data_IF_762097829135
#
_entry.id   IF_762097829135
#
_cell.length_a   1.000
_cell.length_b   1.000
_cell.length_c   1.000
_cell.angle_alpha   90.00
_cell.angle_beta   90.00
_cell.angle_gamma   90.00
#
_symmetry.space_group_name_H-M   'P 1'
#
loop_
_entity.id
_entity.type
_entity.pdbx_description
1 polymer ?
#
# COMPACT_ATOMS: atom_id res chain seq x y z
N UNK A 1 -15.93 -4.66 -13.85
CA UNK A 1 -15.30 -3.69 -13.56
C UNK A 1 -14.37 -3.51 -13.36
N UNK A 2 -13.15 -3.35 -13.06
CA UNK A 2 -11.40 -3.44 -12.70
C UNK A 2 -11.90 -3.32 -10.91
N UNK A 3 -11.62 -4.22 -10.27
CA UNK A 3 -12.11 -4.85 -8.76
C UNK A 3 -11.19 -3.82 -7.66
N UNK A 4 -11.65 -2.78 -7.52
CA UNK A 4 -10.52 -2.10 -6.32
C UNK A 4 -10.04 -3.12 -4.87
N UNK A 5 -8.94 -2.92 -5.58
CA UNK A 5 -7.65 -3.97 -4.51
C UNK A 5 -7.15 -2.56 -3.45
N UNK A 6 -7.09 -3.06 -1.88
CA UNK A 6 -6.37 -2.78 -0.68
C UNK A 6 -4.87 -3.66 -0.10
N UNK A 7 -4.02 -3.67 -0.35
CA UNK A 7 -2.74 -3.98 0.27
C UNK A 7 -2.89 -3.42 1.68
N UNK A 8 -2.85 -3.69 2.22
CA UNK A 8 -1.87 -3.56 3.86
C UNK A 8 -0.85 -4.02 4.50
N UNK A 9 0.23 -3.54 4.31
CA UNK A 9 1.09 -3.65 4.79
C UNK A 9 1.63 -2.93 6.14
N UNK A 10 1.72 -3.92 7.09
CA UNK A 10 2.01 -4.63 8.66
C UNK A 10 3.09 -5.31 8.83
N UNK A 11 3.28 -6.34 8.80
CA UNK A 11 4.16 -7.43 8.55
C UNK A 11 4.75 -7.38 7.40
N UNK A 12 5.52 -8.68 6.94
CA UNK A 12 6.39 -9.21 5.93
C UNK A 12 6.47 -7.85 4.95
N UNK A 13 7.23 -6.99 5.01
CA UNK A 13 6.76 -5.83 4.42
C UNK A 13 7.58 -5.81 3.13
N UNK A 14 8.44 -6.40 2.63
CA UNK A 14 9.06 -7.26 1.62
C UNK A 14 7.68 -7.29 0.63
N UNK A 15 7.74 -8.56 0.93
CA UNK A 15 6.32 -9.47 0.25
C UNK A 15 4.73 -8.13 0.07
N UNK A 16 4.77 -7.71 1.15
CA UNK A 16 3.64 -6.88 0.31
C UNK A 16 3.41 -6.01 -0.06
N UNK A 17 4.71 -5.09 -0.16
CA UNK A 17 5.13 -4.46 -1.24
C UNK A 17 5.27 -4.82 -2.91
N UNK A 18 6.02 -5.84 -2.60
CA UNK A 18 6.43 -6.59 -3.97
C UNK A 18 4.70 -7.39 -4.87
N UNK A 19 4.10 -7.58 -3.85
CA UNK A 19 2.64 -7.97 -4.27
C UNK A 19 2.01 -6.68 -4.56
N UNK A 20 1.92 -5.63 -3.89
CA UNK A 20 1.12 -4.74 -4.22
C UNK A 20 1.86 -4.30 -5.83
N UNK A 21 3.04 -4.41 -6.07
CA UNK A 21 3.86 -3.86 -7.61
C UNK A 21 2.96 -4.80 -8.61
N UNK A 22 2.74 -6.00 -8.36
CA UNK A 22 2.37 -6.88 -8.79
C UNK A 22 0.77 -6.79 -9.28
N UNK A 23 -0.30 -6.65 -8.26
CA UNK A 23 -1.01 -6.43 -8.32
C UNK A 23 -1.60 -4.80 -9.53
N UNK A 24 -0.74 -4.17 -8.77
CA UNK A 24 -0.78 -2.82 -9.64
C UNK A 24 -0.67 -2.75 -11.38
N UNK A 25 0.39 -3.86 -11.48
CA UNK A 25 0.76 -4.10 -13.14
C UNK A 25 -0.79 -4.90 -13.56
N UNK A 26 -1.25 -5.51 -13.16
CA UNK A 26 -2.53 -6.69 -13.22
C UNK A 26 -4.06 -5.58 -13.48
N UNK A 27 -4.14 -4.37 -12.57
CA UNK A 27 -5.46 -3.59 -12.32
C UNK A 27 -4.82 -2.28 -11.90
N UNK A 28 -5.61 -0.98 -12.91
CA UNK A 28 -5.45 -0.05 -11.82
C UNK A 28 -5.90 0.51 -10.49
N UNK A 29 -6.80 -0.05 -10.08
CA UNK A 29 -7.33 -0.29 -8.67
C UNK A 29 -6.90 -0.44 -7.77
N UNK A 30 -5.45 -0.30 -7.66
CA UNK A 30 -4.74 -0.92 -6.31
C UNK A 30 -4.59 0.32 -5.19
N UNK A 31 -4.18 0.42 -4.42
CA UNK A 31 -4.45 1.49 -3.22
C UNK A 31 -3.26 0.57 -1.93
N UNK A 32 -1.94 1.10 -1.71
CA UNK A 32 -1.26 0.36 -0.54
C UNK A 32 -1.42 1.53 0.49
N UNK A 33 -1.55 0.70 1.84
CA UNK A 33 -1.90 0.95 3.14
C UNK A 33 -0.53 0.57 4.10
N UNK A 34 0.33 1.57 4.45
CA UNK A 34 1.19 1.12 5.16
C UNK A 34 0.94 1.57 6.90
N UNK A 35 0.81 0.46 7.55
CA UNK A 35 0.28 0.38 8.76
C UNK A 35 1.47 0.86 10.15
N UNK A 36 1.00 1.56 11.24
CA UNK A 36 1.64 1.56 12.25
C UNK A 36 3.41 1.86 12.78
N UNK A 37 3.93 1.44 11.78
CA UNK A 37 5.34 1.81 11.90
C UNK A 37 5.88 2.08 10.91
N UNK A 38 7.34 2.67 11.16
CA UNK A 38 7.85 3.43 9.97
C UNK A 38 8.75 2.33 9.07
N UNK A 39 8.57 2.71 8.09
CA UNK A 39 9.06 1.23 6.76
C UNK A 39 10.49 1.82 6.82
N UNK A 40 11.08 0.60 6.87
CA UNK A 40 13.00 0.46 7.13
C UNK A 40 13.51 0.09 5.17
N UNK A 41 14.10 1.05 5.39
CA UNK A 41 14.40 1.54 3.43
C UNK A 41 15.84 0.50 4.07
N UNK A 42 15.52 -0.40 2.49
CA UNK A 42 16.14 -0.77 1.75
C UNK A 42 16.23 -1.46 0.46
N UNK A 43 16.97 -2.00 0.06
CA UNK A 43 17.17 -1.91 -1.75
C UNK A 43 16.15 -2.63 -2.03
N UNK A 44 15.02 -3.31 -1.49
CA UNK A 44 14.27 -4.62 -2.05
C UNK A 44 12.65 -3.14 -2.06
N UNK A 45 12.86 -2.56 -0.81
CA UNK A 45 11.90 -1.59 -0.49
C UNK A 45 11.99 -0.52 -0.94
N UNK A 46 13.04 -0.08 -1.15
CA UNK A 46 13.03 1.37 -2.50
C UNK A 46 12.52 0.94 -3.68
N UNK A 47 13.15 -0.54 -4.91
CA UNK A 47 12.74 -0.22 -5.90
C UNK A 47 11.46 -0.75 -5.81
N UNK A 48 11.05 -1.55 -4.66
CA UNK A 48 9.39 -1.88 -5.00
C UNK A 48 8.31 -0.56 -5.15
N UNK A 49 8.95 0.12 -4.11
CA UNK A 49 8.05 1.91 -4.04
C UNK A 49 8.39 2.56 -5.23
N UNK A 50 9.67 2.79 -5.85
CA UNK A 50 9.68 3.64 -7.11
C UNK A 50 8.98 2.63 -7.90
N UNK A 51 8.66 1.00 -8.31
CA UNK A 51 7.75 0.66 -9.15
C UNK A 51 6.85 1.10 -8.39
N UNK A 52 5.67 1.42 -7.39
CA UNK A 52 4.49 1.62 -7.34
C UNK A 52 4.30 3.10 -7.61
N UNK A 53 5.47 4.33 -7.20
CA UNK A 53 5.60 5.67 -7.72
C UNK A 53 4.95 5.82 -9.33
N UNK A 54 6.16 4.96 -10.41
CA UNK A 54 6.23 4.79 -11.44
C UNK A 54 4.68 4.00 -12.24
N UNK A 55 4.26 3.40 -11.57
CA UNK A 55 2.81 2.64 -11.77
C UNK A 55 1.56 3.30 -11.33
N UNK A 56 2.05 4.75 -10.60
CA UNK A 56 0.98 5.95 -10.19
C UNK A 56 -0.17 5.06 -9.09
N UNK A 57 0.47 4.34 -8.60
CA UNK A 57 -0.34 3.55 -7.15
C UNK A 57 -0.85 4.66 -6.40
N UNK A 58 -1.46 4.88 -5.34
CA UNK A 58 -1.72 5.49 -4.35
C UNK A 58 -1.02 4.45 -3.04
N UNK A 59 -0.34 5.35 -2.20
CA UNK A 59 0.38 5.09 -1.17
C UNK A 59 -0.11 6.03 -0.12
N UNK A 60 -0.68 5.51 1.23
CA UNK A 60 -1.45 5.75 2.32
C UNK A 60 -0.32 5.01 3.42
N UNK A 61 -0.46 6.32 4.68
CA UNK A 61 0.24 5.66 5.53
C UNK A 61 -0.27 6.29 6.94
N UNK A 62 -0.39 5.32 8.23
CA UNK A 62 -1.59 6.31 9.83
C UNK A 62 -0.06 6.41 10.25
N UNK A 63 1.50 6.27 10.17
CA UNK A 63 2.81 6.91 10.93
C UNK A 63 3.08 7.53 9.52
N UNK A 64 3.35 9.13 9.97
CA UNK A 64 3.76 10.37 9.79
C UNK A 64 5.34 10.38 9.01
N UNK A 65 6.11 9.09 9.74
CA UNK A 65 7.49 9.25 9.38
C UNK A 65 7.49 8.56 8.07
N UNK A 66 6.75 8.01 7.64
CA UNK A 66 6.72 7.55 6.16
C UNK A 66 6.86 8.05 4.75
N UNK A 67 6.28 9.73 5.37
CA UNK A 67 6.34 10.35 3.98
C UNK A 67 5.53 10.03 2.54
N UNK A 68 4.51 8.91 3.30
CA UNK A 68 3.55 8.61 1.91
C UNK A 68 1.99 9.58 2.31
N UNK A 69 0.83 9.67 1.71
CA UNK A 69 -0.28 10.31 2.35
C UNK A 69 -0.84 10.32 3.81
N UNK A 70 -0.91 10.73 4.58
CA UNK A 70 -0.99 10.77 6.03
C UNK A 70 -2.72 10.27 6.00
N UNK A 71 -2.86 9.43 6.21
CA UNK A 71 -4.31 9.09 7.24
C UNK A 71 -4.35 8.56 8.42
N UNK A 72 -5.56 8.93 9.35
CA UNK A 72 -5.71 7.81 10.35
C UNK A 72 -6.05 6.96 10.34
N UNK A 73 -6.02 6.12 11.39
CA UNK A 73 -6.46 4.44 11.46
C UNK A 73 -7.67 4.63 11.57
N UNK A 74 -8.41 5.45 11.43
CA UNK A 74 -9.94 5.53 11.88
C UNK A 74 -10.75 5.71 9.86
N UNK A 75 -9.54 6.61 9.49
CA UNK A 75 -10.30 7.23 8.35
C UNK A 75 -9.84 6.26 7.38
N UNK A 76 -8.26 5.51 7.13
CA UNK A 76 -8.02 3.85 6.60
C UNK A 76 -9.01 2.77 6.71
N UNK A 77 -9.71 2.47 8.16
CA UNK A 77 -10.69 1.63 8.14
C UNK A 77 -12.03 2.33 7.54
N UNK A 78 -12.61 3.89 7.45
CA UNK A 78 -13.57 4.10 6.75
C UNK A 78 -13.17 3.51 5.19
N UNK A 79 -11.91 4.06 5.12
CA UNK A 79 -11.71 3.75 3.03
C UNK A 79 -11.52 2.30 2.75
N UNK A 80 -11.62 1.09 3.59
CA UNK A 80 -11.61 -0.02 3.41
C UNK A 80 -12.70 -0.69 3.20
N UNK A 81 -14.19 -0.37 3.53
CA UNK A 81 -15.50 -0.38 3.09
C UNK A 81 -15.75 -0.63 1.75
N UNK A 82 -14.48 0.83 1.48
CA UNK A 82 -15.33 0.93 -0.76
C UNK A 82 -13.94 -0.63 -1.21
N UNK A 83 -13.61 -1.58 -0.70
CA UNK A 83 -12.84 -2.34 -1.12
C UNK A 83 -13.63 -3.31 -1.78
N UNK A 84 -13.49 -3.74 -2.63
CA UNK A 84 -13.59 -5.56 -3.55
C UNK A 84 -12.92 -6.38 -2.77
N UNK A 85 -11.78 -6.21 -2.45
CA UNK A 85 -10.49 -6.87 -1.88
C UNK A 85 -9.34 -6.53 -1.17
N UNK A 86 -9.65 -6.89 -0.32
CA UNK A 86 -8.06 -6.57 1.18
C UNK A 86 -7.62 -7.68 1.37
N UNK A 87 -6.35 -7.48 1.13
CA UNK A 87 -5.14 -8.10 1.01
C UNK A 87 -4.29 -8.07 2.21
N UNK A 88 -4.13 -8.20 3.15
CA UNK A 88 -3.71 -8.34 4.04
C UNK A 88 -2.00 -9.04 4.46
N UNK A 89 -1.02 -8.14 5.14
CA UNK A 89 0.00 -8.95 4.73
C UNK A 89 1.17 -8.56 6.47
#
# INVERSE_FOLDING_TARGET
MPKKIAVIVRDRKHEALRMAVGATLMNDEVHVFVMDDKLESDYDIETSLQMLADLKARVFSNNPNNGFEQKTTKEIAGMLIDYDVVVPY
#
